data_IF_240674567958
#
_entry.id   IF_240674567958
#
_cell.length_a   1.000
_cell.length_b   1.000
_cell.length_c   1.000
_cell.angle_alpha   90.00
_cell.angle_beta   90.00
_cell.angle_gamma   90.00
#
_symmetry.space_group_name_H-M   'P 1'
#
loop_
_entity.id
_entity.type
_entity.pdbx_description
1 polymer ?
#
# COMPACT_ATOMS: atom_id res chain seq x y z
N UNK A 1 6.24 -48.93 21.06
CA UNK A 1 5.15 -47.78 21.38
C UNK A 1 5.99 -46.81 20.61
N UNK A 2 6.36 -46.65 19.29
CA UNK A 2 6.41 -45.32 18.49
C UNK A 2 6.47 -43.75 18.99
N UNK A 3 6.11 -43.10 19.85
CA UNK A 3 5.79 -41.77 19.71
C UNK A 3 6.71 -40.63 19.18
N UNK A 4 5.25 -40.55 18.33
CA UNK A 4 5.49 -39.70 16.98
C UNK A 4 5.50 -38.10 17.56
N UNK A 5 6.66 -37.41 17.98
CA UNK A 5 6.97 -36.00 18.07
C UNK A 5 6.29 -35.45 17.35
N UNK A 6 5.08 -34.58 17.01
CA UNK A 6 4.33 -33.86 16.97
C UNK A 6 5.40 -32.68 16.87
N UNK A 7 6.31 -31.77 15.93
CA UNK A 7 6.61 -30.77 16.12
C UNK A 7 5.63 -29.51 15.45
N UNK A 8 4.85 -29.30 15.55
CA UNK A 8 3.75 -28.39 14.85
C UNK A 8 4.41 -27.06 14.64
N UNK A 9 4.84 -26.16 13.59
CA UNK A 9 5.15 -25.37 13.96
C UNK A 9 4.22 -24.26 14.42
N UNK A 10 4.72 -23.36 15.88
CA UNK A 10 3.86 -22.75 16.29
C UNK A 10 3.60 -21.74 15.42
N UNK A 11 2.20 -21.76 15.41
CA UNK A 11 1.76 -20.41 14.18
C UNK A 11 2.28 -19.06 15.34
N UNK A 12 3.03 -18.53 14.97
CA UNK A 12 3.68 -16.99 14.26
C UNK A 12 2.39 -16.11 14.41
N UNK A 13 1.98 -15.76 15.71
CA UNK A 13 1.50 -14.63 15.88
C UNK A 13 2.14 -13.92 15.81
N UNK A 14 2.99 -13.21 15.06
CA UNK A 14 3.48 -11.97 14.54
C UNK A 14 2.94 -11.08 14.57
N UNK A 15 2.41 -10.50 16.13
CA UNK A 15 2.58 -9.46 16.56
C UNK A 15 3.38 -8.45 16.19
N UNK A 16 3.43 -8.03 14.41
CA UNK A 16 4.82 -7.39 14.14
C UNK A 16 4.60 -5.78 15.14
N UNK A 17 5.82 -5.84 15.40
CA UNK A 17 5.93 -4.45 15.83
C UNK A 17 5.75 -3.26 14.60
N UNK A 18 5.40 -3.20 13.57
CA UNK A 18 5.14 -2.81 12.02
C UNK A 18 5.13 -1.42 12.26
N UNK A 19 5.44 -0.74 11.78
CA UNK A 19 5.38 0.75 11.83
C UNK A 19 3.46 1.00 11.18
N UNK A 20 2.74 2.40 11.50
CA UNK A 20 1.52 2.37 10.71
C UNK A 20 2.26 3.81 9.18
N UNK A 21 1.22 3.84 9.04
CA UNK A 21 1.23 4.21 7.99
C UNK A 21 1.92 5.45 7.91
N UNK A 22 2.62 6.39 7.10
CA UNK A 22 2.97 7.58 7.97
C UNK A 22 1.84 9.18 7.60
N UNK A 23 0.64 8.92 7.11
CA UNK A 23 -0.50 9.59 6.51
C UNK A 23 -1.55 8.76 6.50
N UNK A 24 -2.95 9.64 7.72
CA UNK A 24 -3.90 8.37 7.33
C UNK A 24 -4.56 8.67 6.06
N UNK A 25 -5.79 7.92 6.00
CA UNK A 25 -6.00 7.63 5.02
C UNK A 25 -6.97 8.90 4.14
N UNK A 26 -7.60 9.45 5.18
CA UNK A 26 -8.57 10.95 5.05
C UNK A 26 -7.50 12.06 5.40
N UNK A 27 -6.56 12.00 5.21
CA UNK A 27 -5.29 13.57 5.05
C UNK A 27 -5.86 14.09 3.76
N UNK A 28 -6.95 14.40 3.11
CA UNK A 28 -7.24 14.67 1.97
C UNK A 28 -6.69 16.08 1.37
N UNK A 29 -6.55 17.16 2.57
CA UNK A 29 -6.13 18.66 2.66
C UNK A 29 -4.72 18.66 2.89
N UNK A 30 -3.90 17.59 3.21
CA UNK A 30 -2.35 17.53 3.37
C UNK A 30 -1.67 17.48 1.63
N UNK A 31 -2.52 17.31 0.64
CA UNK A 31 -2.40 17.17 -0.87
C UNK A 31 -3.45 17.29 -1.66
N UNK A 32 -4.23 18.67 -1.48
CA UNK A 32 -5.19 18.76 -2.27
C UNK A 32 -5.00 18.48 -4.01
N UNK A 33 -4.24 19.10 -4.70
CA UNK A 33 -3.76 18.55 -6.25
C UNK A 33 -3.80 17.45 -6.37
N UNK A 34 -3.30 16.54 -5.57
CA UNK A 34 -3.37 15.29 -5.64
C UNK A 34 -4.66 14.35 -5.62
N UNK A 35 -5.62 15.05 -4.58
CA UNK A 35 -6.72 14.35 -4.78
C UNK A 35 -7.71 14.72 -5.79
N UNK A 36 -7.27 16.35 -6.09
CA UNK A 36 -8.48 16.50 -7.58
C UNK A 36 -7.43 15.25 -8.87
N UNK A 37 -6.45 15.21 -8.96
CA UNK A 37 -5.80 14.08 -9.93
C UNK A 37 -6.38 12.91 -9.79
N UNK A 38 -6.72 12.36 -8.40
CA UNK A 38 -7.33 11.33 -8.23
C UNK A 38 -8.73 10.87 -8.59
N UNK A 39 -9.08 11.98 -8.60
CA UNK A 39 -10.67 12.16 -8.48
C UNK A 39 -11.01 12.49 -10.48
N UNK A 40 -10.04 13.49 -10.89
CA UNK A 40 -10.47 13.50 -12.34
C UNK A 40 -9.97 12.74 -13.39
N UNK A 41 -8.54 12.30 -13.01
CA UNK A 41 -7.65 11.53 -13.55
C UNK A 41 -7.24 10.04 -13.34
N UNK A 42 -8.17 9.36 -12.77
CA UNK A 42 -7.60 8.22 -12.06
C UNK A 42 -6.55 7.40 -12.69
N UNK A 43 -6.36 6.71 -13.95
CA UNK A 43 -5.62 6.03 -14.18
C UNK A 43 -4.47 6.74 -14.58
N UNK A 44 -4.21 7.89 -15.33
CA UNK A 44 -2.84 9.20 -15.35
C UNK A 44 -2.36 8.92 -13.85
N UNK A 45 -3.15 8.97 -12.92
CA UNK A 45 -2.70 9.11 -11.42
C UNK A 45 -1.99 7.90 -10.95
N UNK A 46 -2.81 6.84 -11.21
CA UNK A 46 -2.08 5.50 -10.84
C UNK A 46 -0.69 5.28 -11.43
N UNK A 47 -0.67 5.44 -13.10
CA UNK A 47 0.15 5.53 -13.72
C UNK A 47 1.47 6.48 -12.93
N UNK A 48 1.26 7.37 -12.87
CA UNK A 48 2.32 8.36 -12.25
C UNK A 48 2.75 7.83 -10.65
N UNK A 49 1.63 7.08 -10.25
CA UNK A 49 2.18 5.90 -9.00
C UNK A 49 3.08 4.84 -9.14
N UNK A 50 2.38 4.01 -10.15
CA UNK A 50 3.23 3.09 -10.77
C UNK A 50 4.90 3.30 -10.76
N UNK A 51 5.34 4.78 -11.87
CA UNK A 51 6.29 4.76 -12.37
C UNK A 51 7.50 5.55 -11.13
N UNK A 52 6.59 6.06 -10.52
CA UNK A 52 7.01 6.61 -9.10
C UNK A 52 7.58 5.43 -8.16
N UNK A 53 6.75 3.99 -7.64
CA UNK A 53 7.79 2.68 -7.80
C UNK A 53 8.11 2.22 -8.36
N UNK A 54 8.83 2.62 -9.40
CA UNK A 54 10.03 1.76 -10.54
C UNK A 54 8.82 0.54 -10.94
N UNK A 55 7.85 0.97 -11.25
CA UNK A 55 6.99 -0.14 -11.53
C UNK A 55 6.44 0.18 -13.52
N UNK A 56 5.41 -0.91 -13.92
CA UNK A 56 5.51 -0.27 -15.45
C UNK A 56 3.80 0.39 -15.34
N UNK A 57 3.81 1.23 -16.00
CA UNK A 57 2.48 2.30 -15.72
C UNK A 57 0.92 1.36 -16.71
N UNK A 58 1.36 0.58 -17.49
CA UNK A 58 0.59 -0.06 -18.28
C UNK A 58 0.14 -1.41 -17.35
N UNK A 59 0.42 -1.29 -15.84
CA UNK A 59 -0.16 -2.44 -15.04
C UNK A 59 -1.52 -1.87 -14.63
N UNK A 60 -1.66 -0.79 -14.26
CA UNK A 60 -3.29 -0.11 -13.99
C UNK A 60 -4.03 -0.56 -15.14
N UNK A 61 -3.59 -0.33 -16.60
CA UNK A 61 -4.46 -0.62 -17.58
C UNK A 61 -4.73 -1.93 -17.83
N UNK A 62 -3.92 -2.63 -17.44
CA UNK A 62 -4.31 -4.53 -17.42
C UNK A 62 -5.04 -4.64 -16.25
N UNK A 63 -5.69 -4.15 -15.56
CA UNK A 63 -6.63 -4.74 -14.36
C UNK A 63 -5.83 -4.62 -13.11
N UNK A 64 -4.67 -3.94 -12.94
CA UNK A 64 -3.71 -3.76 -11.88
C UNK A 64 -4.89 -2.25 -11.01
N UNK A 65 -5.67 -2.88 -10.28
CA UNK A 65 -6.08 -1.42 -9.13
C UNK A 65 -4.87 -1.02 -8.34
N UNK A 66 -5.46 -0.10 -7.63
CA UNK A 66 -4.43 0.44 -6.62
C UNK A 66 -4.09 -0.50 -5.35
N UNK A 67 -4.56 -1.80 -4.67
CA UNK A 67 -4.32 -2.36 -4.16
C UNK A 67 -2.62 -3.22 -3.96
N UNK A 68 -2.61 -3.73 -5.40
CA UNK A 68 -1.37 -4.66 -5.21
C UNK A 68 -0.67 -3.13 -4.89
N UNK A 69 -0.24 -2.08 -5.45
CA UNK A 69 0.83 -1.36 -4.99
C UNK A 69 0.93 -0.84 -3.83
N UNK A 70 -0.18 -0.66 -3.01
CA UNK A 70 -0.70 -0.72 -1.62
C UNK A 70 -0.11 -1.63 -0.84
N UNK A 71 -0.56 -2.96 -1.05
CA UNK A 71 0.18 -4.28 -0.38
C UNK A 71 1.44 -4.82 -0.69
N UNK A 72 2.09 -4.12 -1.70
CA UNK A 72 3.53 -3.88 -1.86
C UNK A 72 4.27 -3.53 -0.86
N UNK A 73 3.65 -2.24 -1.39
CA UNK A 73 4.53 -0.89 -0.01
C UNK A 73 4.09 -1.58 1.66
N UNK A 74 2.80 -1.65 1.82
CA UNK A 74 2.89 -2.82 3.07
C UNK A 74 3.72 -3.49 3.53
N UNK A 75 3.60 -4.59 2.56
CA UNK A 75 4.82 -5.63 2.66
C UNK A 75 6.25 -4.96 2.81
N UNK A 76 6.37 -4.73 2.15
CA UNK A 76 8.34 -4.16 1.99
C UNK A 76 8.58 -3.01 2.79
N UNK A 77 7.60 -2.72 4.10
CA UNK A 77 7.86 -1.57 4.62
C UNK A 77 7.71 -1.60 6.54
N UNK A 78 6.84 -3.31 6.09
CA UNK A 78 6.24 -4.03 7.79
C UNK A 78 5.45 -2.84 8.27
N UNK A 79 4.42 -2.53 7.19
CA UNK A 79 3.06 -1.44 7.82
C UNK A 79 2.04 -2.44 8.44
N UNK A 80 1.59 -2.03 9.52
CA UNK A 80 0.60 -2.85 10.34
C UNK A 80 -0.45 -3.10 8.95
N UNK A 81 -1.31 -3.75 9.87
CA UNK A 81 -2.98 -4.10 8.63
C UNK A 81 -2.70 -5.70 7.93
N UNK A 82 -3.65 -5.95 7.50
CA UNK A 82 -4.44 -6.98 6.73
C UNK A 82 -4.45 -6.49 5.07
N UNK A 83 -4.18 -7.40 4.40
CA UNK A 83 -4.86 -7.58 3.09
C UNK A 83 -6.38 -7.57 2.75
N UNK A 84 -7.05 -7.85 4.01
CA UNK A 84 -8.18 -7.47 3.80
C UNK A 84 -8.88 -5.82 4.16
N UNK A 85 -7.74 -5.15 4.88
CA UNK A 85 -7.88 -3.94 4.90
C UNK A 85 -7.19 -3.36 3.68
N UNK A 86 -6.42 -3.46 3.29
CA UNK A 86 -5.84 -2.92 2.07
C UNK A 86 -7.18 -3.08 0.92
N UNK A 87 -7.74 -4.18 0.65
CA UNK A 87 -8.81 -4.62 0.12
C UNK A 87 -9.96 -3.90 0.16
N UNK A 88 -10.62 -3.18 1.63
CA UNK A 88 -11.79 -2.27 1.68
C UNK A 88 -11.34 -1.19 1.63
N UNK A 89 -10.19 -0.37 2.07
CA UNK A 89 -9.80 0.84 1.66
C UNK A 89 -9.74 1.12 0.04
N UNK A 90 -9.19 0.24 -0.51
CA UNK A 90 -9.20 0.35 -2.06
C UNK A 90 -10.51 0.22 -2.27
N UNK A 91 -11.82 -0.66 -2.09
CA UNK A 91 -12.94 -0.90 -2.66
C UNK A 91 -13.61 0.88 -2.51
N UNK A 92 -13.64 0.79 -1.12
CA UNK A 92 -14.48 2.31 -0.52
C UNK A 92 -13.81 3.61 -0.87
N UNK A 93 -12.86 3.72 -0.85
CA UNK A 93 -12.01 4.67 -1.03
C UNK A 93 -10.76 4.92 -2.18
N UNK A 94 -10.90 4.72 -3.44
CA UNK A 94 -9.73 4.05 -4.01
C UNK A 94 -8.58 5.56 -4.28
N UNK A 95 -9.44 6.91 -4.51
CA UNK A 95 -8.83 8.19 -4.81
C UNK A 95 -8.01 8.53 -3.21
N UNK A 96 -8.76 7.89 -2.30
CA UNK A 96 -7.68 8.11 -0.88
C UNK A 96 -6.34 7.22 -0.83
N UNK A 97 -6.89 6.22 -1.16
CA UNK A 97 -5.58 5.49 -0.96
C UNK A 97 -4.79 5.77 -2.17
N UNK A 98 -4.92 6.06 -3.55
CA UNK A 98 -3.87 6.94 -3.77
C UNK A 98 -3.31 8.14 -3.44
N UNK A 99 -3.96 8.83 -3.08
CA UNK A 99 -3.19 10.52 -2.02
C UNK A 99 -2.79 9.73 -1.07
N UNK A 100 -3.05 8.95 -0.56
CA UNK A 100 -1.95 8.18 0.56
C UNK A 100 -0.60 7.39 0.43
N UNK A 101 -0.63 6.69 -1.14
CA UNK A 101 0.53 6.12 -1.10
C UNK A 101 1.44 7.23 -2.05
N UNK A 102 0.70 8.42 -2.74
CA UNK A 102 1.45 9.18 -2.90
C UNK A 102 2.71 9.62 -1.57
N UNK A 103 2.02 10.56 -0.87
CA UNK A 103 2.34 10.86 0.32
C UNK A 103 3.13 9.83 0.99
N UNK A 104 2.63 8.45 0.82
CA UNK A 104 3.98 7.17 1.61
C UNK A 104 5.38 7.43 0.63
N UNK A 105 5.24 7.31 -0.73
CA UNK A 105 6.37 7.52 -2.16
C UNK A 105 6.98 8.62 -1.36
N UNK A 106 6.32 9.77 -1.17
CA UNK A 106 7.17 10.99 -1.16
C UNK A 106 8.11 11.17 0.24
N UNK A 107 7.42 10.51 1.37
CA UNK A 107 7.61 10.48 2.88
C UNK A 107 9.11 9.49 2.41
N UNK A 108 9.32 8.05 1.67
CA UNK A 108 10.37 7.49 1.77
C UNK A 108 11.08 7.90 0.98
N UNK A 109 10.84 8.69 -0.44
CA UNK A 109 12.16 9.34 -0.95
C UNK A 109 12.40 10.17 -0.42
N UNK A 110 12.04 11.41 0.39
CA UNK A 110 12.29 12.13 1.43
C UNK A 110 13.65 11.49 2.31
N UNK A 111 13.37 10.25 2.83
CA UNK A 111 13.97 9.36 3.57
C UNK A 111 15.29 8.54 3.34
N UNK A 112 15.16 8.72 1.67
CA UNK A 112 16.15 7.94 0.99
C UNK A 112 16.03 6.40 1.00
N UNK A 113 15.06 6.22 1.96
CA UNK A 113 14.28 4.72 1.97
C UNK A 113 13.97 3.89 0.25
N UNK A 114 14.41 2.55 -0.17
CA UNK A 114 14.29 2.43 -1.47
C UNK A 114 12.81 1.80 -1.28
N UNK A 115 12.05 2.58 -2.66
CA UNK A 115 10.80 2.01 -2.71
C UNK A 115 10.52 0.86 -4.02
#
# INVERSE_FOLDING_TARGET
>A
MTSVVRNQPRAFYQHDIGREWNSGLFNCLDDVPSCWMATLFPPCFLCYLYDSAREACWLPVVGSFVAPLRVRIRTQHNIKGTLFDDYCDTCFCPCLVMCQLKREIDYLKANGVRI
#
